data_IF_374485963602
#
_entry.id   IF_374485963602
#
_cell.length_a   1.000
_cell.length_b   1.000
_cell.length_c   1.000
_cell.angle_alpha   90.00
_cell.angle_beta   90.00
_cell.angle_gamma   90.00
#
_symmetry.space_group_name_H-M   'P 1'
#
loop_
_entity.id
_entity.type
_entity.pdbx_description
1 polymer ?
#
# COMPACT_ATOMS: atom_id res chain seq x y z
N UNK A 1 -5.97 2.66 -2.64
CA UNK A 1 -5.37 1.75 -1.66
C UNK A 1 -5.60 0.63 -2.12
N UNK A 2 -6.74 0.47 -2.73
CA UNK A 2 -7.31 -1.34 -3.10
C UNK A 2 -6.09 -1.75 -4.56
N UNK A 3 -5.43 -0.76 -4.97
CA UNK A 3 -4.50 -1.27 -6.23
C UNK A 3 -2.90 -1.38 -5.41
N UNK A 4 -2.71 -1.31 -4.27
CA UNK A 4 -1.57 -1.63 -3.83
C UNK A 4 -1.17 -2.87 -3.48
N UNK A 5 -2.51 -3.49 -3.10
CA UNK A 5 -2.42 -4.78 -2.71
C UNK A 5 -2.41 -5.74 -4.09
N UNK A 6 -3.04 -5.43 -4.97
CA UNK A 6 -3.01 -6.02 -6.46
C UNK A 6 -1.55 -5.51 -6.97
N UNK A 7 -0.60 -4.64 -7.03
CA UNK A 7 1.00 -4.11 -7.07
C UNK A 7 1.68 -5.34 -6.43
N UNK A 8 1.44 -5.19 -4.96
CA UNK A 8 2.39 -6.02 -4.39
C UNK A 8 2.13 -7.91 -4.38
N UNK A 9 1.03 -7.85 -4.77
CA UNK A 9 0.27 -9.46 -5.27
C UNK A 9 1.20 -10.21 -6.91
N UNK A 10 0.84 -8.62 -7.70
CA UNK A 10 1.99 -8.72 -8.85
C UNK A 10 3.74 -8.81 -8.55
N UNK A 11 4.13 -8.33 -7.63
CA UNK A 11 5.54 -8.17 -7.29
C UNK A 11 5.92 -9.11 -6.75
N UNK A 12 5.11 -10.22 -5.99
CA UNK A 12 5.75 -11.78 -5.09
C UNK A 12 6.25 -12.45 -6.43
N UNK A 13 5.36 -12.90 -7.18
CA UNK A 13 5.71 -13.75 -8.18
C UNK A 13 6.87 -13.54 -9.12
N UNK A 14 6.66 -12.03 -9.30
CA UNK A 14 8.04 -11.51 -10.50
C UNK A 14 9.14 -11.78 -9.64
N UNK A 15 9.18 -11.12 -8.42
CA UNK A 15 10.51 -11.73 -7.68
C UNK A 15 11.12 -12.95 -7.62
N UNK A 16 10.03 -13.62 -7.18
CA UNK A 16 10.35 -15.19 -7.16
C UNK A 16 11.10 -16.04 -8.64
N UNK A 17 10.05 -15.30 -9.66
CA UNK A 17 11.26 -15.80 -11.37
C UNK A 17 12.47 -14.83 -11.17
N UNK A 18 12.50 -13.65 -11.16
CA UNK A 18 13.65 -13.29 -11.43
C UNK A 18 14.96 -13.03 -10.83
N UNK A 19 14.80 -13.42 -8.98
CA UNK A 19 15.95 -13.25 -8.47
C UNK A 19 15.94 -14.23 -7.19
N UNK A 20 17.46 -14.81 -6.86
CA UNK A 20 17.64 -16.17 -5.86
C UNK A 20 16.80 -15.32 -4.52
N UNK A 21 15.94 -16.49 -4.36
CA UNK A 21 15.01 -16.48 -2.65
C UNK A 21 15.78 -16.95 -1.62
N UNK A 22 16.09 -16.18 -0.72
CA UNK A 22 16.77 -16.46 0.29
C UNK A 22 15.59 -17.24 0.86
N UNK A 23 15.57 -18.22 2.33
CA UNK A 23 14.86 -18.76 3.54
C UNK A 23 13.92 -18.02 3.88
N UNK A 24 15.16 -16.47 4.48
CA UNK A 24 14.16 -15.34 4.75
C UNK A 24 12.99 -14.66 4.03
N UNK A 25 13.35 -14.49 2.78
CA UNK A 25 12.86 -13.58 2.01
C UNK A 25 11.56 -14.47 1.56
N UNK A 26 11.43 -16.27 1.67
CA UNK A 26 10.52 -16.54 0.74
C UNK A 26 9.39 -16.74 2.52
N UNK A 27 9.85 -16.80 3.36
CA UNK A 27 8.76 -16.38 4.71
C UNK A 27 8.27 -15.50 4.68
N UNK A 28 9.04 -13.87 4.63
CA UNK A 28 8.28 -12.80 4.32
C UNK A 28 7.52 -12.36 3.22
N UNK A 29 8.07 -12.65 2.05
CA UNK A 29 6.82 -13.26 0.83
C UNK A 29 5.44 -13.68 1.00
N UNK A 30 5.47 -15.31 1.57
CA UNK A 30 4.39 -15.69 2.18
C UNK A 30 3.61 -15.11 3.10
N UNK A 31 4.17 -14.12 3.84
CA UNK A 31 3.39 -13.49 4.78
C UNK A 31 2.42 -11.89 4.10
N UNK A 32 3.21 -11.71 3.50
CA UNK A 32 2.99 -10.61 2.54
C UNK A 32 1.88 -10.83 1.33
N UNK A 33 1.92 -12.41 1.00
CA UNK A 33 1.03 -12.66 0.24
C UNK A 33 -0.30 -12.76 0.95
N UNK A 34 0.10 -13.72 2.31
CA UNK A 34 -1.13 -14.19 2.90
C UNK A 34 -1.83 -12.55 3.55
N UNK A 35 -1.42 -11.40 3.66
CA UNK A 35 -1.61 -10.41 4.07
C UNK A 35 -2.61 -9.99 2.81
N UNK A 36 -1.69 -9.72 1.43
CA UNK A 36 -2.17 -8.94 0.44
C UNK A 36 -3.71 -9.75 0.00
N UNK A 37 -3.43 -11.39 0.05
CA UNK A 37 -4.87 -12.03 0.02
C UNK A 37 -6.13 -11.37 0.85
N UNK A 38 -5.32 -11.66 2.20
CA UNK A 38 -6.67 -11.25 3.40
C UNK A 38 -7.00 -10.03 2.65
N UNK A 39 -6.64 -8.97 2.56
CA UNK A 39 -6.98 -7.63 2.30
C UNK A 39 -7.83 -7.69 0.92
N UNK A 40 -7.48 -8.30 -0.21
CA UNK A 40 -8.28 -8.01 -1.19
C UNK A 40 -9.21 -8.75 -1.10
N UNK A 41 -9.24 -9.87 -0.39
CA UNK A 41 -10.68 -10.76 0.52
C UNK A 41 -11.55 -9.84 1.10
N UNK A 42 -10.67 -9.61 2.11
CA UNK A 42 -11.64 -8.35 3.16
C UNK A 42 -12.35 -7.31 2.21
N UNK A 43 -11.79 -6.78 1.35
CA UNK A 43 -11.70 -5.44 -0.12
C UNK A 43 -13.66 -6.04 -0.34
N UNK A 44 -13.15 -7.38 -1.37
CA UNK A 44 -13.85 -7.92 -2.09
C UNK A 44 -14.95 -8.36 -1.38
N UNK A 45 -15.38 -8.78 -0.10
CA UNK A 45 -16.15 -9.40 0.50
C UNK A 45 -17.30 -8.32 1.04
N UNK A 46 -16.05 -7.39 1.50
CA UNK A 46 -16.84 -6.23 2.38
C UNK A 46 -17.55 -5.10 0.98
N UNK A 47 -17.22 -4.87 0.08
CA UNK A 47 -18.09 -4.39 -1.25
C UNK A 47 -19.52 -4.82 -1.82
N UNK A 48 -19.45 -6.44 -1.37
CA UNK A 48 -21.05 -6.66 -1.69
C UNK A 48 -21.46 -7.34 -0.98
N UNK A 49 -20.99 -7.00 0.63
CA UNK A 49 -22.45 -7.38 1.87
C UNK A 49 -21.74 -6.33 3.24
N UNK A 50 -21.29 -5.12 2.78
CA UNK A 50 -20.80 -4.23 4.05
C UNK A 50 -19.46 -4.58 4.63
N UNK A 51 -18.53 -3.54 4.43
CA UNK A 51 -17.42 -3.67 4.93
C UNK A 51 -17.06 -3.49 6.72
N UNK A 52 -18.21 -2.54 6.70
CA UNK A 52 -18.14 -1.96 8.26
C UNK A 52 -18.95 -3.20 9.56
N UNK A 53 -20.06 -3.81 8.35
CA UNK A 53 -20.59 -5.01 9.17
C UNK A 53 -19.54 -6.01 9.90
N UNK A 54 -19.01 -6.72 8.21
CA UNK A 54 -18.01 -7.86 8.73
C UNK A 54 -16.85 -7.70 9.78
N UNK A 55 -16.48 -6.51 9.86
CA UNK A 55 -15.14 -5.57 10.46
C UNK A 55 -15.58 -5.88 11.89
N UNK A 56 -16.53 -4.94 11.89
CA UNK A 56 -17.25 -5.52 13.23
C UNK A 56 -17.80 -6.64 13.71
N UNK A 57 -18.14 -7.55 12.83
CA UNK A 57 -18.48 -9.13 12.90
C UNK A 57 -17.07 -9.81 13.29
N UNK A 58 -16.22 -9.68 12.67
CA UNK A 58 -14.55 -10.22 13.21
C UNK A 58 -14.06 -9.61 14.50
N UNK A 59 -14.17 -8.74 14.63
CA UNK A 59 -13.92 -8.13 16.18
C UNK A 59 -14.66 -8.14 17.51
N UNK A 60 -15.74 -9.15 16.98
CA UNK A 60 -16.72 -9.69 17.97
C UNK A 60 -15.79 -11.20 18.60
N UNK A 61 -15.14 -11.54 17.24
CA UNK A 61 -14.45 -13.17 17.84
C UNK A 61 -13.34 -12.60 19.10
N UNK A 62 -12.58 -11.22 19.05
CA UNK A 62 -11.38 -11.22 20.06
C UNK A 62 -11.92 -10.76 21.50
N UNK A 63 -11.14 -12.31 22.18
CA UNK A 63 -11.50 -12.32 23.47
C UNK A 63 -10.72 -10.60 24.27
N UNK A 64 -11.34 -9.99 24.38
CA UNK A 64 -11.24 -8.48 24.67
C UNK A 64 -12.03 -7.62 24.57
N UNK A 65 -12.74 -7.06 23.38
CA UNK A 65 -13.13 -5.67 22.40
C UNK A 65 -14.40 -6.30 22.54
N UNK A 66 -14.66 -7.66 22.57
CA UNK A 66 -15.95 -8.45 22.24
C UNK A 66 -17.12 -7.71 22.75
N UNK A 67 -17.05 -7.10 24.15
CA UNK A 67 -18.33 -6.23 24.70
C UNK A 67 -18.17 -5.02 24.30
N UNK A 68 -17.22 -4.31 24.30
CA UNK A 68 -17.44 -2.63 22.91
C UNK A 68 -17.44 -2.87 21.63
N UNK A 69 -17.22 -4.32 21.17
CA UNK A 69 -17.34 -4.19 19.64
C UNK A 69 -19.38 -4.24 19.42
N UNK A 70 -19.78 -5.56 20.53
CA UNK A 70 -21.25 -5.59 20.42
C UNK A 70 -21.86 -4.33 20.82
N UNK A 71 -21.56 -3.45 21.76
CA UNK A 71 -22.70 -2.67 21.82
C UNK A 71 -22.40 -1.46 20.85
N UNK A 72 -21.16 -1.16 20.22
CA UNK A 72 -21.09 0.00 19.25
C UNK A 72 -21.95 -0.74 18.04
N UNK A 73 -22.06 -1.66 17.48
CA UNK A 73 -22.49 -2.59 16.91
C UNK A 73 -24.05 -2.17 16.95
N UNK A 74 -24.69 -2.24 18.00
CA UNK A 74 -26.04 -2.29 18.55
C UNK A 74 -26.18 -0.63 18.60
N UNK A 75 -25.39 0.18 18.65
CA UNK A 75 -25.93 1.47 18.67
C UNK A 75 -25.45 2.19 17.42
N UNK A 76 -24.74 1.85 16.53
CA UNK A 76 -24.55 2.36 15.22
C UNK A 76 -25.41 1.47 14.42
N UNK A 77 -25.91 1.04 14.14
CA UNK A 77 -26.63 -0.29 13.30
C UNK A 77 -26.77 0.64 11.84
N UNK A 78 -27.45 1.11 12.18
CA UNK A 78 -28.06 1.70 10.70
C UNK A 78 -26.66 2.65 9.93
N UNK A 79 -25.92 3.18 10.90
CA UNK A 79 -25.03 4.27 10.53
C UNK A 79 -24.09 3.43 9.50
N UNK A 80 -23.91 1.98 10.31
CA UNK A 80 -22.81 1.02 9.52
C UNK A 80 -23.57 0.65 8.04
N UNK A 81 -25.09 0.29 8.78
CA UNK A 81 -25.90 -0.41 7.23
C UNK A 81 -25.44 0.98 6.22
N UNK A 82 -25.90 2.00 6.46
CA UNK A 82 -26.09 3.28 5.60
C UNK A 82 -24.17 3.85 4.98
N UNK A 83 -23.14 3.09 5.61
CA UNK A 83 -21.66 3.23 5.10
C UNK A 83 -21.71 2.66 4.16
N UNK A 84 -22.21 1.01 4.34
CA UNK A 84 -22.16 -0.29 3.68
C UNK A 84 -23.06 -0.13 2.44
N UNK A 85 -24.49 0.47 2.19
CA UNK A 85 -25.05 0.91 0.85
C UNK A 85 -24.29 1.94 0.62
N UNK A 86 -23.63 3.27 0.81
CA UNK A 86 -22.94 3.86 -0.29
C UNK A 86 -21.51 3.30 -1.08
N UNK A 87 -21.08 2.49 0.48
CA UNK A 87 -19.96 1.90 -0.43
C UNK A 87 -20.26 0.60 -1.59
N UNK A 88 -21.86 0.12 -0.98
CA UNK A 88 -22.65 -0.76 -2.19
C UNK A 88 -22.77 -0.26 -3.62
N UNK A 89 -23.02 0.88 -3.65
CA UNK A 89 -23.93 1.69 -4.20
C UNK A 89 -22.62 2.32 -5.31
N UNK A 90 -21.69 2.95 -4.73
CA UNK A 90 -20.73 3.38 -5.52
C UNK A 90 -19.87 1.67 -6.08
N UNK A 91 -19.50 0.75 -6.03
CA UNK A 91 -19.76 -0.45 -6.93
C UNK A 91 -20.26 -0.73 -7.50
N UNK A 92 -21.84 -0.79 -7.29
CA UNK A 92 -22.61 -1.11 -8.31
C UNK A 92 -23.11 0.21 -9.53
N UNK A 93 -22.25 1.49 -9.43
CA UNK A 93 -22.25 2.04 -10.61
C UNK A 93 -21.33 1.73 -11.83
N UNK A 94 -20.20 1.08 -11.88
CA UNK A 94 -19.97 0.47 -13.15
C UNK A 94 -18.30 -0.50 -12.52
N UNK A 95 -18.31 -1.87 -12.86
CA UNK A 95 -17.01 -2.56 -12.58
C UNK A 95 -16.25 -2.63 -13.72
N UNK A 96 -16.45 -1.70 -14.98
CA UNK A 96 -15.30 -0.85 -15.66
C UNK A 96 -14.81 0.26 -15.23
N UNK A 97 -15.20 1.30 -14.80
CA UNK A 97 -14.79 2.06 -14.27
C UNK A 97 -14.06 2.01 -13.19
N UNK A 98 -14.55 0.61 -12.46
CA UNK A 98 -13.25 0.66 -11.05
C UNK A 98 -12.02 -0.15 -11.49
N UNK A 99 -12.39 -0.87 -12.68
CA UNK A 99 -11.05 -1.73 -13.00
C UNK A 99 -10.24 -0.82 -13.97
N UNK A 100 -10.47 -0.02 -14.83
CA UNK A 100 -9.93 1.64 -15.15
C UNK A 100 -9.01 2.10 -14.28
N UNK A 101 -10.32 2.50 -13.32
CA UNK A 101 -9.11 3.48 -12.35
C UNK A 101 -7.98 2.40 -11.54
N UNK A 102 -8.45 1.49 -11.06
CA UNK A 102 -7.39 0.56 -10.82
C UNK A 102 -6.18 0.01 -11.59
N UNK A 103 -6.26 -0.05 -13.33
CA UNK A 103 -5.32 -0.16 -13.67
C UNK A 103 -4.18 1.23 -14.31
N UNK A 104 -5.16 2.08 -14.25
CA UNK A 104 -4.52 3.41 -14.04
C UNK A 104 -3.38 3.87 -13.25
N UNK A 105 -4.27 3.72 -12.21
CA UNK A 105 -3.38 3.82 -10.60
C UNK A 105 -1.95 2.80 -10.40
N UNK A 106 -2.47 1.71 -11.08
CA UNK A 106 -1.03 0.86 -11.42
C UNK A 106 -0.19 1.35 -12.43
N UNK A 107 -0.56 1.67 -13.39
CA UNK A 107 0.28 2.55 -14.62
C UNK A 107 1.04 3.39 -13.53
N UNK A 108 0.10 4.57 -13.31
CA UNK A 108 0.84 5.67 -12.60
C UNK A 108 2.39 5.03 -11.54
N UNK A 109 1.37 3.81 -10.73
CA UNK A 109 2.74 3.24 -9.93
C UNK A 109 3.93 3.24 -10.85
N UNK A 110 3.87 2.18 -11.88
CA UNK A 110 4.84 1.92 -13.37
C UNK A 110 5.64 2.69 -13.41
N UNK A 111 5.00 4.40 -13.84
CA UNK A 111 5.81 5.49 -14.06
C UNK A 111 6.34 6.12 -13.24
N UNK A 112 5.52 6.04 -11.60
CA UNK A 112 6.27 6.65 -11.24
C UNK A 112 8.06 5.96 -10.76
N UNK A 113 8.13 4.49 -10.55
CA UNK A 113 9.23 3.86 -10.86
C UNK A 113 10.38 4.41 -11.84
N UNK A 114 10.07 5.33 -12.84
CA UNK A 114 11.31 6.17 -13.44
C UNK A 114 11.74 6.89 -12.33
N UNK A 115 11.17 7.69 -11.31
CA UNK A 115 12.02 8.13 -10.60
C UNK A 115 13.03 7.58 -9.86
N UNK A 116 12.87 6.75 -9.64
CA UNK A 116 13.34 5.82 -8.79
C UNK A 116 14.66 5.46 -9.38
N UNK A 117 14.15 5.10 -10.96
CA UNK A 117 15.17 4.46 -11.86
C UNK A 117 16.24 5.15 -11.90
N UNK A 118 15.93 6.83 -12.59
CA UNK A 118 16.90 7.45 -12.82
C UNK A 118 17.63 7.79 -11.50
N UNK A 119 17.22 7.93 -10.25
CA UNK A 119 18.38 8.25 -9.06
C UNK A 119 19.10 7.49 -9.42
N UNK A 120 18.67 6.13 -8.69
CA UNK A 120 19.59 4.79 -9.23
C UNK A 120 20.52 4.69 -10.21
N UNK A 121 20.20 5.03 -11.17
CA UNK A 121 20.89 5.34 -12.32
C UNK A 121 21.84 6.43 -12.67
N UNK A 122 22.42 7.32 -11.70
CA UNK A 122 22.90 8.09 -11.24
C UNK A 122 24.19 7.37 -10.59
N UNK A 123 24.05 6.07 -9.84
CA UNK A 123 24.69 5.31 -8.29
C UNK A 123 25.14 4.33 -9.28
N UNK A 124 24.41 3.35 -10.35
CA UNK A 124 24.48 2.73 -10.55
C UNK A 124 24.26 2.14 -11.89
N UNK A 125 24.70 2.68 -13.06
CA UNK A 125 24.93 2.57 -14.29
C UNK A 125 24.38 1.35 -15.04
N UNK A 126 24.30 0.47 -14.29
CA UNK A 126 23.99 -1.10 -15.22
C UNK A 126 22.03 -1.43 -14.31
N UNK A 127 21.83 -0.46 -13.69
CA UNK A 127 20.60 -1.29 -12.89
C UNK A 127 19.09 -1.39 -13.56
N UNK A 128 18.66 -2.23 -13.61
CA UNK A 128 17.58 -3.01 -13.82
C UNK A 128 16.21 -1.93 -13.58
N UNK A 129 15.16 -1.63 -14.53
CA UNK A 129 14.40 -0.92 -14.36
C UNK A 129 13.01 -2.03 -13.31
N UNK A 130 12.90 -3.12 -13.48
CA UNK A 130 12.35 -3.99 -13.08
C UNK A 130 12.97 -4.15 -11.47
N UNK A 131 14.14 -3.88 -11.21
CA UNK A 131 14.23 -4.09 -10.19
C UNK A 131 13.81 -2.95 -8.83
N UNK A 132 13.89 -1.38 -9.83
CA UNK A 132 13.24 -0.46 -9.17
C UNK A 132 11.47 -0.34 -8.91
N UNK A 133 11.45 -1.43 -9.91
CA UNK A 133 9.51 -1.76 -9.49
C UNK A 133 9.94 -2.19 -8.10
N UNK A 134 9.70 -3.59 -8.34
CA UNK A 134 9.82 -4.55 -7.06
C UNK A 134 10.74 -3.51 -5.58
N UNK A 135 11.87 -2.33 -5.58
CA UNK A 135 12.22 -1.72 -4.81
C UNK A 135 11.12 -1.07 -4.55
N UNK A 136 10.39 -0.31 -4.95
CA UNK A 136 9.14 0.66 -4.77
C UNK A 136 7.85 -0.15 -4.25
N UNK A 137 7.59 -1.81 -5.20
CA UNK A 137 6.88 -2.50 -4.33
C UNK A 137 6.81 -3.19 -2.66
N UNK A 138 8.06 -3.38 -2.61
CA UNK A 138 8.35 -3.98 -1.55
C UNK A 138 8.21 -2.66 -0.09
N UNK A 139 8.94 -1.77 -0.79
CA UNK A 139 8.86 -0.48 0.01
C UNK A 139 7.47 -0.14 0.60
N UNK A 140 6.42 0.01 -0.49
CA UNK A 140 5.15 0.41 0.11
C UNK A 140 4.58 -0.77 0.72
N UNK A 141 4.90 -2.11 0.43
CA UNK A 141 4.23 -3.00 1.37
C UNK A 141 4.62 -3.11 2.85
N UNK A 142 6.35 -2.72 2.70
CA UNK A 142 6.47 -2.41 4.41
C UNK A 142 5.89 -1.67 5.17
N UNK A 143 6.05 -0.51 4.45
CA UNK A 143 4.92 0.92 4.92
C UNK A 143 3.91 0.60 5.44
N UNK A 144 3.47 -0.32 4.22
CA UNK A 144 1.55 -0.05 4.72
C UNK A 144 1.57 -1.45 5.61
N UNK A 145 2.34 -2.27 5.91
CA UNK A 145 2.16 -3.52 7.05
C UNK A 145 2.81 -2.27 8.32
N UNK A 146 2.98 -2.01 8.52
CA UNK A 146 3.37 -0.75 9.36
C UNK A 146 2.71 0.53 9.30
N UNK A 147 1.62 0.14 9.20
CA UNK A 147 0.45 1.66 9.02
C UNK A 147 0.36 2.49 10.35
N UNK A 148 0.30 1.39 11.40
CA UNK A 148 0.30 1.80 13.05
C UNK A 148 1.43 2.93 13.43
N UNK A 149 2.34 3.55 12.71
CA UNK A 149 3.59 4.17 13.04
C UNK A 149 3.23 5.67 12.13
N UNK A 150 3.11 6.47 13.25
CA UNK A 150 3.06 7.92 12.62
C UNK A 150 4.37 8.29 10.87
N UNK A 151 3.47 8.65 10.02
CA UNK A 151 4.40 9.41 8.65
C UNK A 151 5.26 7.81 8.10
N UNK A 152 4.47 6.78 8.68
CA UNK A 152 5.12 5.65 8.26
C UNK A 152 6.82 5.36 8.14
N UNK A 153 7.48 6.59 9.55
CA UNK A 153 8.79 6.76 10.13
C UNK A 153 9.34 5.56 10.25
N UNK A 154 10.17 4.86 9.65
CA UNK A 154 10.72 3.81 9.77
C UNK A 154 10.31 2.02 9.32
N UNK A 155 9.07 2.42 8.54
CA UNK A 155 8.35 1.43 7.90
C UNK A 155 8.87 0.75 6.58
N UNK A 156 8.66 2.77 6.14
CA UNK A 156 9.15 3.45 4.74
C UNK A 156 10.85 2.90 4.27
N UNK A 157 11.77 3.19 5.24
CA UNK A 157 12.93 3.26 4.91
C UNK A 157 13.67 2.01 5.28
N UNK A 158 13.06 1.36 6.41
CA UNK A 158 13.33 0.15 6.44
C UNK A 158 13.00 -0.88 5.78
N UNK A 159 11.65 -0.84 5.20
CA UNK A 159 11.27 -1.30 3.65
C UNK A 159 12.05 -1.33 2.82
N UNK A 160 12.46 -0.12 2.22
CA UNK A 160 13.52 0.34 1.29
C UNK A 160 15.05 -0.48 1.52
N UNK A 161 15.67 -0.38 2.59
CA UNK A 161 16.50 -0.95 2.80
C UNK A 161 16.28 -2.61 2.87
N UNK A 162 15.60 -3.26 3.08
CA UNK A 162 15.15 -4.36 3.21
C UNK A 162 15.41 -5.12 1.23
N UNK A 163 14.85 -4.78 0.67
CA UNK A 163 14.16 -4.61 -0.70
C UNK A 163 15.44 -3.77 -1.40
N UNK A 164 16.46 -3.02 -0.94
CA UNK A 164 18.05 -2.71 -1.75
C UNK A 164 18.78 -3.48 -1.31
N UNK A 165 19.06 -4.31 -0.18
CA UNK A 165 19.58 -5.02 0.42
C UNK A 165 19.44 -6.55 -0.44
N UNK A 166 18.12 -6.89 0.06
CA UNK A 166 17.47 -7.68 -1.16
C UNK A 166 18.00 -8.29 -2.17
N UNK A 167 17.85 -7.04 -2.75
CA UNK A 167 18.44 -6.84 -4.50
C UNK A 167 19.82 -7.19 -4.41
N UNK A 168 20.65 -7.27 -3.43
CA UNK A 168 21.87 -7.03 -3.98
C UNK A 168 22.42 -5.54 -4.05
N UNK A 169 21.94 -4.45 -3.81
CA UNK A 169 22.28 -3.29 -4.00
C UNK A 169 22.79 -2.58 -2.54
N UNK A 170 23.93 -1.87 -2.68
CA UNK A 170 24.60 -1.15 -1.19
C UNK A 170 23.39 -0.14 -0.55
N UNK A 171 23.55 -0.21 0.78
CA UNK A 171 22.36 0.18 1.90
C UNK A 171 23.09 1.44 1.25
N UNK A 172 24.13 2.34 1.34
CA UNK A 172 24.31 3.43 1.31
C UNK A 172 23.55 4.17 0.02
N UNK A 173 23.35 3.56 -1.11
CA UNK A 173 22.43 3.89 -2.36
C UNK A 173 20.78 3.79 -1.67
N UNK A 174 20.59 3.16 -1.46
CA UNK A 174 19.06 3.05 -1.05
C UNK A 174 18.47 4.04 0.33
N UNK A 175 19.39 4.50 1.11
CA UNK A 175 19.29 5.59 2.07
C UNK A 175 19.49 6.74 1.12
N UNK A 176 20.47 7.18 0.09
CA UNK A 176 20.03 8.12 -0.62
C UNK A 176 19.14 8.32 -1.47
N UNK A 177 18.16 7.68 -1.90
CA UNK A 177 17.37 7.64 -2.70
C UNK A 177 15.82 7.64 -2.03
N UNK A 178 16.14 7.03 -1.05
CA UNK A 178 14.96 7.41 0.07
C UNK A 178 14.55 8.55 0.85
N UNK A 179 15.93 9.53 1.03
CA UNK A 179 15.94 10.97 1.46
C UNK A 179 15.71 11.18 -0.08
N UNK A 180 16.21 11.77 -0.91
CA UNK A 180 15.73 12.32 -2.19
C UNK A 180 14.03 12.09 -2.83
N UNK A 181 13.58 11.00 -2.52
CA UNK A 181 12.33 10.62 -2.78
C UNK A 181 11.03 11.63 -1.75
N UNK A 182 12.03 11.84 -0.46
CA UNK A 182 11.28 12.27 0.52
C UNK A 182 11.53 13.57 0.75
N UNK A 183 12.53 14.33 0.14
CA UNK A 183 12.80 15.85 0.04
C UNK A 183 11.55 16.04 -0.87
N UNK A 184 11.34 15.40 -2.17
CA UNK A 184 10.49 15.56 -3.23
C UNK A 184 8.96 15.48 -2.82
N UNK A 185 8.98 14.61 -1.89
CA UNK A 185 7.20 14.43 -1.23
C UNK A 185 7.15 15.74 -0.28
N UNK A 186 7.54 16.00 0.84
CA UNK A 186 7.80 16.90 1.59
C UNK A 186 7.57 18.53 0.72
N UNK A 187 8.48 18.75 0.04
CA UNK A 187 8.39 19.96 -1.24
C UNK A 187 6.84 19.87 -1.76
N UNK A 188 6.70 18.90 -2.30
CA UNK A 188 4.54 18.72 -2.85
C UNK A 188 3.83 18.99 -1.84
N UNK A 189 4.15 18.92 -0.61
CA UNK A 189 2.89 18.45 0.28
C UNK A 189 3.21 20.15 0.70
N UNK A 190 3.99 20.72 0.89
CA UNK A 190 4.24 22.17 1.29
C UNK A 190 3.72 23.04 -0.15
N UNK A 191 3.73 22.79 -1.30
CA UNK A 191 3.17 23.24 -2.28
C UNK A 191 1.61 23.23 -1.96
N UNK A 192 1.16 21.87 -2.06
CA UNK A 192 -0.55 21.47 -1.55
C UNK A 192 -0.90 22.09 -0.32
N UNK A 193 -0.14 22.50 0.71
CA UNK A 193 -0.70 23.14 1.55
C UNK A 193 -0.39 24.72 1.32
N UNK A 194 0.10 25.27 0.61
CA UNK A 194 0.43 26.51 0.21
C UNK A 194 -1.02 26.67 -0.30
N UNK A 195 -1.10 25.70 -1.62
CA UNK A 195 -2.62 26.44 -2.44
C UNK A 195 -3.45 26.29 -1.97
N UNK A 196 -3.64 25.08 -1.13
CA UNK A 196 -5.09 24.79 -0.26
C UNK A 196 -5.52 26.34 0.94
N UNK A 197 -3.92 26.89 1.35
CA UNK A 197 -4.18 28.12 2.21
C UNK A 197 -4.60 29.40 1.31
N UNK A 198 -4.35 29.55 -0.26
CA UNK A 198 -4.60 30.41 -0.93
C UNK A 198 -5.93 30.46 -1.76
N UNK A 199 -6.76 29.12 -1.26
CA UNK A 199 -7.47 28.87 -2.20
C UNK A 199 -8.87 29.45 -0.61
N UNK A 200 -8.49 28.97 0.29
CA UNK A 200 -9.41 29.25 1.28
C UNK A 200 -9.37 30.67 1.50
N UNK A 201 -8.78 31.68 1.39
CA UNK A 201 -8.04 33.11 1.47
C UNK A 201 -8.83 33.80 0.54
N UNK A 202 -9.79 33.28 -0.57
CA UNK A 202 -10.79 33.83 -1.28
C UNK A 202 -12.75 33.17 -0.40
#
# INVERSE_FOLDING_TARGET
>A
IFSHFWFWLLSIPLFILTQHVSVFMAIMLSVGCVFCLTAIWFFFSGYKKGLAVRGMNLLRHIPGVKKWACRYIEENRERLENIDKQVAALHNQDPKTFFSVVFIELLCRVCSALEVFFILLVLFPSVNYLNCILIISFTTLFANMLFFMPLQLGGREGGFLMSVSGLGLTANAGIFVALIVRLRELIWTAIGLLLIKVSKGK
#
